data_IF_485419440978
#
_entry.id   IF_485419440978
#
_cell.length_a   1.000
_cell.length_b   1.000
_cell.length_c   1.000
_cell.angle_alpha   90.00
_cell.angle_beta   90.00
_cell.angle_gamma   90.00
#
_symmetry.space_group_name_H-M   'P 1'
#
loop_
_entity.id
_entity.type
_entity.pdbx_description
1 polymer ?
#
# COMPACT_ATOMS: atom_id res chain seq x y z
N UNK A 1 -20.87 -7.59 2.03
CA UNK A 1 -18.99 -7.94 2.43
C UNK A 1 -18.70 -5.92 2.56
N UNK A 2 -18.78 -5.63 4.04
CA UNK A 2 -18.64 -4.67 4.38
C UNK A 2 -17.34 -3.17 4.17
N UNK A 3 -18.42 -2.41 3.25
CA UNK A 3 -17.14 -1.35 2.96
C UNK A 3 -16.09 -0.70 3.52
N UNK A 4 -15.23 -0.70 3.44
CA UNK A 4 -14.16 -0.27 4.97
C UNK A 4 -13.45 1.41 4.35
N UNK A 5 -13.46 1.12 2.53
CA UNK A 5 -12.85 2.15 2.06
C UNK A 5 -13.93 2.73 0.84
N UNK A 6 -14.66 3.57 0.97
CA UNK A 6 -15.01 4.35 -0.10
C UNK A 6 -14.67 6.03 -0.99
N UNK A 7 -14.44 6.17 -1.72
CA UNK A 7 -14.66 7.36 -2.50
C UNK A 7 -15.36 7.48 -3.14
N UNK A 8 -15.88 9.20 -3.18
CA UNK A 8 -17.25 9.27 -4.10
C UNK A 8 -17.74 10.95 -4.32
N UNK A 9 -17.22 10.65 -5.80
CA UNK A 9 -16.64 11.84 -6.69
C UNK A 9 -15.48 12.25 -6.33
N UNK A 10 -15.03 12.15 -5.93
CA UNK A 10 -13.52 13.10 -5.10
C UNK A 10 -13.00 13.50 -6.26
N UNK A 11 -12.46 15.05 -5.89
CA UNK A 11 -11.45 15.68 -7.30
C UNK A 11 -10.80 16.26 -6.34
N UNK A 12 -9.57 16.90 -7.14
CA UNK A 12 -8.65 17.55 -6.38
C UNK A 12 -7.66 18.56 -7.45
N UNK A 13 -7.77 20.07 -7.17
CA UNK A 13 -7.20 20.71 -8.27
C UNK A 13 -6.08 21.98 -7.35
N UNK A 14 -4.86 21.45 -7.57
CA UNK A 14 -3.40 22.02 -6.95
C UNK A 14 -3.68 23.43 -8.09
N UNK A 15 -3.66 24.59 -6.37
CA UNK A 15 -3.86 26.09 -6.77
C UNK A 15 -2.10 26.13 -7.20
N UNK A 16 -1.91 27.03 -8.25
CA UNK A 16 -0.20 27.47 -8.47
C UNK A 16 -0.62 29.29 -8.55
N UNK A 17 0.74 29.63 -8.50
CA UNK A 17 0.13 30.96 -8.20
C UNK A 17 0.42 31.88 -9.65
N UNK A 18 0.11 30.73 -10.52
CA UNK A 18 -0.21 31.36 -12.36
C UNK A 18 -1.35 30.02 -12.65
N UNK A 19 -1.70 29.23 -11.91
CA UNK A 19 -2.41 28.29 -12.90
C UNK A 19 -3.20 27.33 -12.00
N UNK A 20 -4.14 26.74 -12.42
CA UNK A 20 -4.68 25.41 -11.63
C UNK A 20 -4.40 23.92 -12.63
N UNK A 21 -3.91 23.11 -11.73
CA UNK A 21 -3.86 21.64 -12.23
C UNK A 21 -4.90 20.99 -11.60
N UNK A 22 -5.77 20.57 -12.49
CA UNK A 22 -6.57 19.39 -12.08
C UNK A 22 -5.94 18.24 -11.89
N UNK A 23 -5.77 17.58 -10.87
CA UNK A 23 -4.50 16.13 -10.39
C UNK A 23 -5.64 14.90 -10.67
N UNK A 24 -7.03 15.01 -9.97
CA UNK A 24 -8.10 14.28 -9.94
C UNK A 24 -9.34 14.60 -10.26
N UNK A 25 -10.54 13.67 -10.85
CA UNK A 25 -11.51 14.85 -11.51
C UNK A 25 -12.67 13.19 -11.15
N UNK A 26 -13.46 13.36 -10.42
CA UNK A 26 -14.88 12.39 -10.47
C UNK A 26 -14.39 10.93 -9.82
N UNK A 27 -13.36 11.26 -8.92
CA UNK A 27 -12.37 9.44 -8.38
C UNK A 27 -13.86 9.27 -7.65
N UNK A 28 -14.29 7.78 -8.19
CA UNK A 28 -15.24 6.94 -6.85
C UNK A 28 -14.83 5.31 -7.39
N UNK A 29 -14.89 4.84 -6.06
CA UNK A 29 -14.45 3.35 -6.05
C UNK A 29 -14.47 3.24 -4.66
N UNK A 30 -14.48 2.01 -4.26
CA UNK A 30 -14.36 1.49 -2.80
C UNK A 30 -13.27 0.50 -2.83
N UNK A 31 -13.67 0.12 -1.54
CA UNK A 31 -12.54 -1.20 -0.72
C UNK A 31 -13.39 -2.03 -0.14
N UNK A 32 -13.11 -3.21 -0.05
CA UNK A 32 -13.64 -3.86 1.54
C UNK A 32 -13.24 -4.39 2.50
N UNK A 33 -13.75 -4.35 3.43
CA UNK A 33 -12.76 -4.91 4.43
C UNK A 33 -11.67 -6.46 4.61
N UNK A 34 -10.41 -6.85 4.71
CA UNK A 34 -9.90 -7.38 3.91
C UNK A 34 -9.30 -7.85 2.87
N UNK A 35 -9.80 -6.85 1.52
CA UNK A 35 -9.54 -6.89 0.30
C UNK A 35 -7.97 -6.06 -0.02
N UNK A 36 -7.42 -6.51 -0.53
CA UNK A 36 -6.09 -6.14 -1.33
C UNK A 36 -6.66 -5.91 -2.64
N UNK A 37 -6.70 -4.18 -2.55
CA UNK A 37 -6.83 -3.23 -3.40
C UNK A 37 -5.79 -2.71 -4.40
N UNK A 38 -5.60 -2.86 -5.75
CA UNK A 38 -4.38 -2.25 -6.62
C UNK A 38 -5.07 -0.74 -7.03
N UNK A 39 -4.28 -0.24 -7.57
CA UNK A 39 -4.40 1.35 -8.23
C UNK A 39 -3.19 1.62 -8.97
N UNK A 40 -3.54 1.44 -10.49
CA UNK A 40 -2.38 0.98 -11.47
C UNK A 40 -3.12 2.78 -12.42
N UNK A 41 -1.78 2.98 -12.93
CA UNK A 41 -1.95 4.09 -14.26
C UNK A 41 -0.94 4.50 -14.15
N UNK A 42 -0.35 5.28 -15.52
CA UNK A 42 0.38 6.14 -16.22
C UNK A 42 1.41 6.99 -15.26
N UNK A 43 2.36 6.82 -15.69
CA UNK A 43 3.49 7.86 -14.89
C UNK A 43 2.67 9.27 -14.55
N UNK A 44 2.43 10.02 -13.25
CA UNK A 44 2.09 11.00 -13.10
C UNK A 44 0.95 11.17 -13.34
N UNK A 45 0.07 10.52 -13.60
CA UNK A 45 -1.58 10.14 -13.69
C UNK A 45 -2.13 10.69 -12.27
N UNK A 46 -1.45 10.65 -10.79
CA UNK A 46 -1.76 11.28 -9.72
C UNK A 46 -2.05 10.01 -8.64
N UNK A 47 -1.86 8.41 -8.67
CA UNK A 47 -1.58 7.88 -7.85
C UNK A 47 -1.08 7.95 -6.61
N UNK A 48 -0.15 8.25 -6.08
CA UNK A 48 0.70 9.01 -5.19
C UNK A 48 -0.32 9.65 -4.40
N UNK A 49 -1.38 10.48 -5.19
CA UNK A 49 -2.10 11.79 -4.70
C UNK A 49 -3.55 11.28 -4.53
N UNK A 50 -4.08 9.80 -4.93
CA UNK A 50 -4.47 9.47 -4.66
C UNK A 50 -4.68 8.72 -2.98
N UNK A 51 -3.54 8.26 -2.45
CA UNK A 51 -3.04 7.76 -1.66
C UNK A 51 -2.94 8.33 -0.46
N UNK A 52 -2.57 9.92 -0.87
CA UNK A 52 -2.50 11.24 0.41
C UNK A 52 -3.59 12.08 0.59
N UNK A 53 -4.63 11.41 -0.29
CA UNK A 53 -5.66 11.96 -0.42
C UNK A 53 -6.33 11.23 0.79
N UNK A 54 -6.21 9.33 0.59
CA UNK A 54 -6.79 8.51 1.11
C UNK A 54 -6.30 8.55 2.99
N UNK A 55 -4.92 8.98 2.60
CA UNK A 55 -4.40 8.96 4.54
C UNK A 55 -4.54 10.22 5.01
N UNK A 56 -5.41 11.53 4.10
CA UNK A 56 -5.81 12.72 5.08
C UNK A 56 -4.68 13.75 5.25
N UNK A 57 -3.39 13.63 4.35
CA UNK A 57 -2.39 14.55 4.44
C UNK A 57 -2.87 15.44 2.94
N UNK A 58 -3.40 15.23 2.48
CA UNK A 58 -4.26 16.32 1.51
C UNK A 58 -5.92 16.48 1.70
N UNK A 59 -6.51 17.37 1.46
CA UNK A 59 -8.31 17.34 1.59
C UNK A 59 -8.62 17.66 -0.12
N UNK A 60 -9.29 16.94 -0.54
CA UNK A 60 -10.19 16.98 -1.47
C UNK A 60 -10.74 18.23 -1.74
N UNK A 61 -10.59 18.78 -3.08
CA UNK A 61 -11.61 19.75 -3.20
C UNK A 61 -12.79 19.72 -3.75
N UNK A 62 -13.53 18.29 -3.47
CA UNK A 62 -14.56 18.20 -3.89
C UNK A 62 -14.63 16.73 -4.18
N UNK A 63 -16.25 16.32 -3.42
CA UNK A 63 -16.46 14.55 -3.04
C UNK A 63 -16.12 14.29 -1.62
N UNK A 64 -16.42 12.74 -1.48
CA UNK A 64 -15.96 12.25 0.12
C UNK A 64 -15.59 11.28 -0.21
N UNK A 65 -14.29 11.26 1.20
CA UNK A 65 -13.32 9.77 1.07
C UNK A 65 -13.94 9.41 2.59
N UNK A 66 -14.27 8.14 2.64
CA UNK A 66 -15.08 7.72 4.11
C UNK A 66 -14.13 6.55 4.53
N UNK A 67 -13.51 5.77 5.39
CA UNK A 67 -13.27 4.96 6.18
C UNK A 67 -14.21 4.62 7.07
N UNK A 68 -14.58 3.23 7.12
CA UNK A 68 -15.33 2.68 7.91
C UNK A 68 -16.43 4.00 8.19
N UNK A 69 -17.30 4.25 7.57
CA UNK A 69 -18.20 5.57 7.35
C UNK A 69 -17.75 6.09 7.95
N UNK A 70 -16.37 6.56 8.25
CA UNK A 70 -16.25 8.00 9.15
C UNK A 70 -15.45 8.85 7.86
N UNK A 71 -15.64 10.50 7.18
CA UNK A 71 -14.93 10.95 7.13
C UNK A 71 -13.58 10.72 7.32
N UNK A 72 -12.34 11.26 6.56
CA UNK A 72 -11.21 10.75 6.29
C UNK A 72 -11.01 12.38 7.35
N UNK A 73 -9.52 12.12 8.09
CA UNK A 73 -9.26 13.32 9.51
C UNK A 73 -10.08 12.41 10.98
N UNK A 74 -11.28 11.70 11.01
CA UNK A 74 -11.41 10.94 12.51
C UNK A 74 -10.02 10.62 12.74
N UNK A 75 -9.78 10.06 13.75
CA UNK A 75 -8.63 9.18 14.65
C UNK A 75 -8.48 7.40 14.33
N UNK A 76 -8.17 7.24 12.52
CA UNK A 76 -8.23 6.53 12.13
C UNK A 76 -6.80 5.81 11.54
N UNK A 77 -6.40 4.69 12.77
CA UNK A 77 -5.07 4.17 12.14
C UNK A 77 -4.72 3.59 10.75
N UNK A 78 -3.99 4.50 10.28
CA UNK A 78 -3.67 4.30 8.69
C UNK A 78 -2.04 4.18 9.37
N UNK A 79 -1.94 2.90 8.51
CA UNK A 79 -0.39 2.38 8.17
C UNK A 79 0.11 2.99 6.74
N UNK A 80 1.35 3.66 6.85
CA UNK A 80 1.54 4.13 5.20
C UNK A 80 2.72 3.42 5.18
N UNK A 81 3.22 3.07 3.76
CA UNK A 81 4.27 2.76 3.70
C UNK A 81 4.70 3.01 2.22
N UNK A 82 5.89 4.00 2.63
CA UNK A 82 6.54 4.60 0.98
C UNK A 82 7.60 4.04 0.53
N UNK A 83 7.35 4.83 -0.57
CA UNK A 83 8.37 4.32 -2.00
C UNK A 83 9.64 3.49 -1.57
N UNK A 84 10.46 4.18 -0.64
CA UNK A 84 11.57 4.09 -0.04
C UNK A 84 11.23 3.03 1.47
N UNK A 85 12.24 2.28 1.97
CA UNK A 85 11.92 1.76 3.11
C UNK A 85 11.69 2.99 4.87
N UNK A 86 12.64 3.85 3.94
CA UNK A 86 12.35 5.17 5.17
C UNK A 86 12.96 4.55 6.70
N UNK A 87 13.49 3.97 6.65
CA UNK A 87 14.39 3.52 7.73
C UNK A 87 15.15 4.48 8.47
N UNK A 88 15.25 5.04 9.97
CA UNK A 88 16.33 5.65 9.86
C UNK A 88 17.50 5.49 10.31
N UNK A 89 18.60 5.11 9.33
CA UNK A 89 19.99 4.90 9.74
C UNK A 89 20.72 4.97 10.85
N UNK A 90 19.98 5.48 11.27
CA UNK A 90 21.31 5.86 12.78
C UNK A 90 20.37 5.10 14.31
N UNK A 91 18.98 4.35 13.82
CA UNK A 91 18.37 3.54 14.95
C UNK A 91 18.91 2.17 14.02
N UNK A 92 18.43 1.20 15.59
CA UNK A 92 18.42 0.23 15.39
C UNK A 92 17.24 -0.81 14.92
N UNK A 93 16.93 -1.97 14.20
CA UNK A 93 15.75 -2.48 13.26
C UNK A 93 14.62 -2.36 14.70
N UNK A 94 15.05 -3.11 15.67
CA UNK A 94 13.76 -2.45 16.67
C UNK A 94 13.47 -1.14 17.39
N UNK A 95 14.32 -0.44 17.40
CA UNK A 95 14.18 1.40 17.24
C UNK A 95 13.45 1.73 16.53
N UNK A 96 13.46 1.24 15.35
CA UNK A 96 12.90 1.88 13.84
C UNK A 96 11.30 1.22 14.21
N UNK A 97 10.97 0.11 14.63
CA UNK A 97 9.93 -0.48 14.80
C UNK A 97 9.11 0.16 15.57
N UNK A 98 10.09 0.17 16.50
CA UNK A 98 9.32 1.30 18.30
C UNK A 98 8.47 2.86 17.86
N UNK A 99 9.27 3.54 16.61
CA UNK A 99 9.16 4.66 16.38
C UNK A 99 7.63 4.87 16.36
N UNK A 100 6.56 4.34 15.74
CA UNK A 100 5.43 4.71 15.69
C UNK A 100 4.43 4.59 16.64
N UNK A 101 4.97 3.65 18.05
CA UNK A 101 4.72 3.98 19.04
C UNK A 101 5.11 5.00 19.78
N UNK A 102 6.43 5.22 19.91
CA UNK A 102 6.84 6.06 20.29
C UNK A 102 6.22 7.75 20.32
N UNK A 103 5.78 8.00 19.32
CA UNK A 103 5.51 9.50 18.13
C UNK A 103 3.44 9.33 18.61
N UNK A 104 2.96 8.22 18.80
CA UNK A 104 1.31 7.92 18.88
C UNK A 104 1.74 7.66 20.64
N UNK A 105 2.24 7.64 21.80
CA UNK A 105 2.66 7.90 23.48
C UNK A 105 1.65 6.20 23.42
N UNK A 106 1.89 5.43 22.65
CA UNK A 106 1.42 3.92 23.09
C UNK A 106 2.66 2.81 22.96
N UNK A 107 3.54 3.46 23.86
CA UNK A 107 4.77 2.46 23.39
C UNK A 107 4.87 1.68 24.89
N UNK A 108 3.89 0.99 25.12
CA UNK A 108 3.73 0.13 26.28
C UNK A 108 4.97 -1.03 26.27
N UNK A 109 4.56 -1.97 27.12
CA UNK A 109 5.57 -3.40 27.16
C UNK A 109 4.85 -4.03 26.16
N UNK A 110 3.41 -4.22 25.95
CA UNK A 110 2.56 -5.27 25.40
C UNK A 110 2.81 -4.66 24.11
N UNK A 111 2.78 -3.39 23.70
CA UNK A 111 3.07 -2.90 22.54
C UNK A 111 4.31 -3.46 22.01
N UNK A 112 5.67 -3.28 22.34
CA UNK A 112 6.61 -3.78 22.04
C UNK A 112 7.23 -5.68 22.10
N UNK A 113 5.95 -5.83 22.92
CA UNK A 113 6.03 -7.26 22.74
C UNK A 113 5.66 -8.54 21.67
N UNK A 114 4.37 -7.25 20.94
CA UNK A 114 4.16 -7.75 19.75
C UNK A 114 5.22 -7.06 18.89
N UNK A 115 5.88 -6.11 18.98
CA UNK A 115 6.92 -6.00 17.84
C UNK A 115 7.66 -6.88 17.60
N UNK A 116 8.35 -7.64 18.84
CA UNK A 116 9.08 -8.49 18.64
C UNK A 116 8.49 -10.00 18.39
N UNK A 117 7.45 -10.05 18.99
CA UNK A 117 6.58 -11.07 18.00
C UNK A 117 6.59 -11.62 16.72
N UNK A 118 6.55 -10.18 16.13
CA UNK A 118 6.15 -10.14 14.43
C UNK A 118 7.82 -9.87 13.74
N UNK A 119 8.51 -9.16 14.56
CA UNK A 119 10.28 -9.76 14.43
C UNK A 119 10.47 -11.36 14.11
N UNK A 120 9.70 -12.13 15.21
CA UNK A 120 10.33 -13.44 15.13
C UNK A 120 9.53 -13.83 14.25
N UNK A 121 8.04 -13.66 14.14
CA UNK A 121 7.31 -14.16 13.11
C UNK A 121 7.61 -14.48 11.85
N UNK A 122 8.44 -13.41 11.14
CA UNK A 122 8.83 -12.86 10.11
C UNK A 122 10.40 -12.66 9.85
N UNK A 123 10.98 -14.04 10.96
CA UNK A 123 12.33 -14.15 10.83
C UNK A 123 13.59 -13.06 10.98
N UNK A 124 12.77 -11.83 11.36
CA UNK A 124 14.04 -10.66 11.74
C UNK A 124 14.84 -10.63 12.87
N UNK A 125 14.03 -11.33 13.72
CA UNK A 125 14.49 -11.49 15.23
C UNK A 125 15.90 -11.32 15.48
N UNK A 126 16.35 -11.81 14.96
CA UNK A 126 17.90 -12.10 15.04
C UNK A 126 19.02 -10.58 14.32
N UNK A 127 17.98 -9.63 13.60
CA UNK A 127 18.10 -8.62 13.08
C UNK A 127 17.80 -7.38 14.29
N UNK A 128 17.39 -7.35 14.93
CA UNK A 128 16.49 -6.55 16.14
C UNK A 128 17.42 -5.47 15.96
N UNK A 129 19.03 -5.57 16.35
CA UNK A 129 20.06 -4.92 17.50
C UNK A 129 20.86 -4.58 15.83
N UNK A 130 20.46 -4.61 14.63
CA UNK A 130 21.56 -4.21 13.41
C UNK A 130 20.78 -2.93 13.39
N UNK A 131 21.38 -2.50 12.41
CA UNK A 131 21.70 -1.38 11.50
C UNK A 131 20.78 -1.36 10.18
N UNK A 132 19.72 -0.35 9.74
CA UNK A 132 19.53 -0.78 8.41
C UNK A 132 20.04 -1.20 7.21
N UNK A 133 21.72 -0.40 7.19
CA UNK A 133 22.80 -0.53 6.02
C UNK A 133 23.66 -2.34 6.38
N UNK A 134 23.04 -2.73 7.37
CA UNK A 134 23.42 -4.22 7.12
C UNK A 134 22.11 -5.14 7.07
N UNK A 135 21.31 -4.86 6.68
CA UNK A 135 20.14 -5.64 5.79
C UNK A 135 19.88 -5.85 4.34
N UNK A 136 19.94 -7.00 4.30
CA UNK A 136 19.51 -7.05 2.39
C UNK A 136 18.25 -5.84 2.19
N UNK A 137 18.36 -5.44 0.60
CA UNK A 137 16.80 -4.28 0.26
C UNK A 137 15.34 -5.05 1.05
N UNK A 138 14.78 -6.57 0.52
CA UNK A 138 14.11 -6.77 0.76
C UNK A 138 13.80 -7.37 2.86
N UNK A 139 15.26 -7.09 3.53
CA UNK A 139 14.92 -7.51 5.01
C UNK A 139 14.25 -5.95 4.78
N UNK A 140 15.07 -4.92 4.51
CA UNK A 140 14.55 -3.34 5.05
C UNK A 140 13.27 -3.05 4.79
N UNK A 141 12.35 -3.72 3.38
CA UNK A 141 11.09 -3.60 3.02
C UNK A 141 10.28 -4.34 3.97
N UNK A 142 10.48 -5.53 4.84
CA UNK A 142 10.37 -6.76 5.34
C UNK A 142 9.54 -5.53 6.99
N UNK A 143 10.87 -4.83 7.25
CA UNK A 143 11.17 -4.29 8.52
C UNK A 143 10.37 -3.01 8.54
N UNK A 144 10.05 -2.21 7.09
CA UNK A 144 8.87 -1.25 7.16
C UNK A 144 7.78 -1.28 7.06
N UNK A 145 7.73 -2.52 6.79
CA UNK A 145 6.30 -3.44 6.82
C UNK A 145 5.83 -3.41 8.18
N UNK A 146 6.36 -4.28 9.06
CA UNK A 146 6.29 -4.52 10.20
C UNK A 146 5.94 -3.23 10.92
N UNK A 147 7.14 -1.89 10.61
CA UNK A 147 6.78 -1.03 11.62
C UNK A 147 5.50 -0.29 11.03
N UNK A 148 4.93 -0.72 10.08
CA UNK A 148 3.20 -0.11 9.58
C UNK A 148 2.48 -1.01 10.32
N UNK A 149 2.66 -2.15 10.83
CA UNK A 149 1.80 -3.07 11.26
C UNK A 149 1.84 -2.98 13.01
N UNK A 150 3.09 -2.39 13.65
CA UNK A 150 2.97 -2.20 15.00
C UNK A 150 1.93 -2.05 16.00
N UNK A 151 1.41 -0.90 15.64
CA UNK A 151 0.18 -0.25 16.11
C UNK A 151 -1.19 -0.75 15.70
N UNK A 152 -1.43 -1.85 15.09
CA UNK A 152 -2.66 -2.77 14.37
C UNK A 152 -2.93 -1.38 13.56
N UNK A 153 -3.20 -0.97 12.41
CA UNK A 153 -3.76 -0.25 11.61
C UNK A 153 -4.95 -1.23 11.14
N UNK A 154 -5.75 -0.09 10.29
CA UNK A 154 -7.19 -0.96 9.75
C UNK A 154 -6.99 -1.28 8.60
N UNK A 155 -6.29 -0.11 7.90
CA UNK A 155 -5.51 0.10 5.93
C UNK A 155 -4.12 0.09 6.22
N UNK A 156 -3.82 -0.32 5.59
CA UNK A 156 -2.42 -0.36 4.77
C UNK A 156 -2.80 0.44 3.10
N UNK A 157 -1.56 1.50 3.36
CA UNK A 157 -1.98 2.01 1.90
C UNK A 157 0.47 2.27 1.79
N UNK A 158 0.41 1.28 0.40
CA UNK A 158 1.63 1.08 -0.18
C UNK A 158 1.95 1.66 -1.20
N UNK A 159 2.55 2.81 -1.54
CA UNK A 159 3.24 3.40 -2.70
C UNK A 159 4.12 3.22 -3.34
N UNK A 160 4.34 2.23 -4.20
CA UNK A 160 5.40 1.65 -5.01
C UNK A 160 6.69 0.59 -4.02
N UNK A 161 5.97 -0.19 -3.10
CA UNK A 161 7.10 -0.02 -2.07
C UNK A 161 8.32 -1.25 -2.87
N UNK A 162 8.38 -1.76 -3.57
CA UNK A 162 8.88 -2.77 -4.48
C UNK A 162 9.51 -2.22 -5.78
N UNK A 163 9.68 -0.99 -5.91
CA UNK A 163 10.37 -0.14 -7.05
C UNK A 163 11.78 -0.05 -6.87
N UNK A 164 12.44 0.40 -5.68
CA UNK A 164 14.16 0.14 -5.83
C UNK A 164 14.89 -1.30 -5.51
N UNK A 165 13.71 -2.41 -5.91
CA UNK A 165 14.03 -3.64 -5.93
C UNK A 165 14.81 -4.32 -7.57
N UNK A 166 16.04 -5.07 -7.04
CA UNK A 166 16.27 -5.73 -8.47
C UNK A 166 14.40 -6.64 -8.41
N UNK A 167 14.73 -7.29 -9.96
CA UNK A 167 13.89 -8.20 -10.26
C UNK A 167 13.38 -9.51 -9.77
N UNK A 168 14.41 -10.20 -9.26
CA UNK A 168 14.75 -11.62 -8.49
C UNK A 168 14.18 -11.06 -6.84
N UNK A 169 14.81 -10.24 -6.46
CA UNK A 169 14.41 -9.66 -5.06
C UNK A 169 12.77 -9.24 -4.79
N UNK A 170 12.63 -8.35 -5.64
CA UNK A 170 11.15 -7.85 -5.97
C UNK A 170 9.95 -8.89 -6.13
N UNK A 171 10.82 -10.25 -6.66
CA UNK A 171 9.34 -11.56 -6.49
C UNK A 171 9.16 -12.07 -5.27
N UNK A 172 9.89 -12.32 -4.53
CA UNK A 172 10.42 -12.96 -3.19
C UNK A 172 9.66 -11.96 -2.64
N UNK A 173 10.42 -10.63 -2.57
CA UNK A 173 9.47 -9.88 -1.56
C UNK A 173 8.24 -9.42 -1.63
N UNK A 174 7.41 -9.11 -2.69
CA UNK A 174 6.11 -9.10 -2.98
C UNK A 174 5.28 -10.55 -2.48
N UNK A 175 6.08 -11.56 -2.39
CA UNK A 175 5.43 -12.62 -1.54
C UNK A 175 5.29 -12.72 -0.65
N UNK A 176 6.52 -12.80 0.15
CA UNK A 176 6.76 -12.12 1.52
C UNK A 176 5.06 -10.93 2.27
N UNK A 177 5.52 -9.75 1.65
CA UNK A 177 4.62 -8.57 1.74
C UNK A 177 3.07 -9.69 2.01
N UNK A 178 2.74 -10.06 0.55
CA UNK A 178 1.48 -10.70 0.59
C UNK A 178 1.06 -11.48 1.59
N UNK A 179 1.59 -12.10 1.86
CA UNK A 179 1.58 -13.03 3.12
C UNK A 179 1.22 -12.90 4.38
N UNK A 180 2.46 -11.71 4.94
CA UNK A 180 2.63 -11.22 6.08
C UNK A 180 0.80 -9.86 6.05
N UNK A 181 0.69 -9.37 4.89
CA UNK A 181 -0.75 -8.79 5.05
C UNK A 181 -2.07 -9.63 5.39
N UNK A 182 -2.03 -10.69 4.46
CA UNK A 182 -2.98 -11.86 4.28
C UNK A 182 -2.70 -12.41 6.11
N UNK A 183 -1.74 -12.92 6.46
CA UNK A 183 -1.98 -13.16 7.66
C UNK A 183 -2.01 -12.69 9.29
N UNK A 184 -2.12 -11.22 8.81
CA UNK A 184 -2.10 -9.93 9.62
C UNK A 184 -3.95 -9.45 9.40
N UNK A 185 -4.58 -10.44 8.67
CA UNK A 185 -5.66 -9.92 8.06
C UNK A 185 -6.12 -8.22 7.96
N UNK A 186 -5.46 -7.69 7.06
CA UNK A 186 -5.72 -6.54 7.08
C UNK A 186 -5.92 -6.27 5.50
N UNK A 187 -6.60 -5.08 5.39
CA UNK A 187 -7.07 -4.05 3.93
C UNK A 187 -5.80 -3.65 3.64
N UNK A 188 -5.23 -3.04 2.00
CA UNK A 188 -4.38 -3.33 1.69
C UNK A 188 -4.46 -2.49 0.60
N UNK A 189 -4.05 -1.29 0.10
CA UNK A 189 -4.07 -0.84 -0.94
C UNK A 189 -2.63 -0.51 -1.00
N UNK A 190 -2.99 -0.93 -2.82
CA UNK A 190 -1.06 -0.86 -3.54
C UNK A 190 -1.41 0.09 -4.58
N UNK A 191 -0.06 1.20 -4.53
CA UNK A 191 -0.02 1.78 -5.85
C UNK A 191 1.51 1.37 -6.35
N UNK A 192 1.32 1.27 -7.41
CA UNK A 192 2.03 0.70 -8.37
C UNK A 192 1.95 0.88 -10.22
N UNK A 193 3.10 0.69 -10.60
CA UNK A 193 3.35 1.01 -12.21
C UNK A 193 3.22 -0.73 -12.94
N UNK A 194 3.50 -1.72 -12.02
CA UNK A 194 3.52 -3.11 -12.22
C UNK A 194 2.36 -3.78 -12.74
N UNK A 195 2.31 -4.16 -13.79
CA UNK A 195 0.49 -4.66 -13.95
C UNK A 195 0.80 -6.22 -13.37
N UNK A 196 1.96 -6.94 -12.90
CA UNK A 196 2.36 -8.45 -12.62
C UNK A 196 1.84 -7.90 -11.33
N UNK A 197 2.60 -7.33 -10.87
CA UNK A 197 2.43 -6.77 -8.87
C UNK A 197 0.84 -6.93 -9.10
N UNK A 198 0.46 -6.16 -9.68
CA UNK A 198 -0.98 -5.84 -9.15
C UNK A 198 -2.14 -7.43 -9.80
N UNK A 199 -1.86 -7.78 -10.35
CA UNK A 199 -2.89 -8.85 -11.14
C UNK A 199 -2.15 -10.10 -10.06
N UNK A 200 -1.21 -10.20 -9.36
CA UNK A 200 -0.82 -11.28 -8.86
C UNK A 200 -1.36 -10.90 -6.94
N UNK A 201 -0.89 -9.63 -6.83
CA UNK A 201 -1.36 -9.52 -5.18
C UNK A 201 -3.02 -9.14 -5.00
N UNK A 202 -3.38 -8.37 -5.59
CA UNK A 202 -4.87 -7.99 -5.73
C UNK A 202 -6.47 -8.89 -5.84
N UNK A 203 -6.88 -8.22 -5.35
CA UNK A 203 -8.54 -8.96 -5.15
C UNK A 203 -9.48 -8.02 -6.38
N UNK A 204 -8.82 -7.16 -6.52
CA UNK A 204 -9.46 -5.42 -7.27
C UNK A 204 -8.17 -4.92 -7.59
N UNK A 205 -8.31 -4.36 -9.00
CA UNK A 205 -7.66 -3.10 -9.38
C UNK A 205 -8.27 -2.46 -10.09
N UNK A 206 -7.73 -0.75 -9.73
CA UNK A 206 -8.48 0.67 -10.40
C UNK A 206 -7.80 0.75 -11.18
N UNK A 207 -7.66 0.62 -12.54
CA UNK A 207 -7.02 1.28 -13.45
C UNK A 207 -7.61 2.94 -13.61
N UNK A 208 -6.18 4.15 -14.17
CA UNK A 208 -6.79 5.04 -13.94
C UNK A 208 -6.17 5.83 -15.01
N UNK A 209 -6.76 6.46 -15.46
CA UNK A 209 -6.56 7.45 -16.80
C UNK A 209 -4.70 8.70 -16.60
N UNK A 210 -4.98 9.05 -17.44
CA UNK A 210 -3.81 10.29 -17.66
C UNK A 210 -4.73 10.83 -16.72
N UNK A 211 -4.02 12.30 -16.20
CA UNK A 211 -4.71 13.50 -15.85
C UNK A 211 -5.42 13.81 -16.87
N UNK A 212 -6.31 15.03 -15.96
CA UNK A 212 -6.89 14.01 -14.47
C UNK A 212 -7.46 13.44 -14.13
N UNK A 213 -6.52 12.51 -13.06
CA UNK A 213 -6.94 10.72 -13.13
C UNK A 213 -8.35 11.12 -12.58
N UNK A 214 -9.10 9.92 -13.39
CA UNK A 214 -10.14 9.29 -12.94
C UNK A 214 -10.27 7.92 -13.38
N UNK A 215 -11.57 7.04 -13.11
CA UNK A 215 -11.70 5.70 -13.12
C UNK A 215 -11.63 4.79 -13.99
N UNK A 216 -10.53 4.75 -15.19
CA UNK A 216 -10.93 4.13 -16.28
C UNK A 216 -11.63 2.72 -16.45
N UNK A 217 -11.12 1.29 -15.66
CA UNK A 217 -11.75 0.28 -15.44
C UNK A 217 -11.61 -0.13 -14.02
N UNK A 218 -12.14 -0.74 -13.67
CA UNK A 218 -11.88 -2.32 -13.01
C UNK A 218 -12.32 -3.49 -12.73
N UNK A 219 -10.99 -3.99 -12.79
CA UNK A 219 -11.12 -5.84 -12.64
C UNK A 219 -10.65 -6.48 -11.39
N UNK A 220 -11.07 -7.74 -11.44
CA UNK A 220 -11.43 -8.73 -10.16
C UNK A 220 -10.50 -9.34 -10.72
N UNK A 221 -9.30 -9.90 -10.47
CA UNK A 221 -8.98 -11.17 -10.91
C UNK A 221 -8.75 -12.33 -10.33
N UNK A 222 -9.65 -13.31 -10.68
CA UNK A 222 -9.96 -15.09 -10.21
C UNK A 222 -8.72 -15.55 -10.87
N UNK A 223 -7.50 -15.60 -9.84
CA UNK A 223 -6.12 -17.04 -9.92
C UNK A 223 -6.01 -17.62 -9.51
N UNK A 224 -5.79 -18.50 -10.08
CA UNK A 224 -5.53 -19.95 -8.96
C UNK A 224 -4.01 -19.70 -8.24
N UNK A 225 -4.60 -20.21 -7.09
CA UNK A 225 -2.61 -19.70 -6.23
C UNK A 225 -2.78 -19.22 -4.96
N UNK A 226 -2.46 -19.41 -3.79
CA UNK A 226 -2.09 -19.07 -2.59
C UNK A 226 -1.00 -17.95 -2.07
N UNK A 227 -0.23 -17.42 -3.24
CA UNK A 227 0.78 -16.61 -3.16
C UNK A 227 1.06 -16.09 -4.67
N UNK A 228 1.41 -15.06 -4.32
CA UNK A 228 1.93 -13.88 -5.98
C UNK A 228 2.34 -14.83 -6.78
N UNK A 229 3.76 -15.63 -6.67
CA UNK A 229 3.93 -16.40 -7.48
C UNK A 229 3.77 -17.16 -8.13
N UNK A 230 3.05 -18.09 -7.00
CA UNK A 230 1.48 -19.05 -7.50
C UNK A 230 0.50 -18.60 -8.59
N UNK A 231 0.33 -17.36 -8.12
CA UNK A 231 -1.04 -16.90 -9.47
C UNK A 231 -0.32 -16.69 -10.87
N UNK A 232 1.05 -15.76 -11.11
CA UNK A 232 1.62 -16.09 -12.13
C UNK A 232 1.56 -17.31 -13.08
N UNK A 233 1.33 -18.16 -12.29
CA UNK A 233 1.23 -19.05 -13.17
C UNK A 233 0.36 -19.87 -13.86
N UNK A 234 -0.62 -18.85 -13.13
CA UNK A 234 -2.58 -19.10 -13.62
C UNK A 234 -2.17 -18.83 -15.15
N UNK A 235 -3.46 -19.76 -15.65
CA UNK A 235 -3.70 -19.39 -17.35
C UNK A 235 -4.07 -18.10 -17.60
N UNK A 236 -4.90 -17.57 -16.73
CA UNK A 236 -5.29 -16.86 -16.99
C UNK A 236 -4.79 -15.48 -16.57
N UNK A 237 -3.85 -15.42 -15.55
CA UNK A 237 -3.43 -14.10 -15.42
C UNK A 237 -2.67 -13.66 -17.01
N UNK A 238 -2.12 -14.24 -17.96
CA UNK A 238 -1.64 -13.50 -19.38
C UNK A 238 -2.80 -12.74 -19.83
N UNK A 239 -3.84 -13.14 -20.00
CA UNK A 239 -5.05 -12.74 -19.92
C UNK A 239 -5.48 -11.48 -19.59
N UNK A 240 -4.94 -11.38 -18.01
CA UNK A 240 -5.36 -10.31 -17.38
C UNK A 240 -4.15 -9.11 -17.97
N UNK A 241 -3.17 -9.67 -17.84
CA UNK A 241 -1.89 -8.51 -18.09
C UNK A 241 -2.20 -7.97 -19.54
N UNK A 242 -2.48 -8.95 -20.45
CA UNK A 242 -2.98 -8.32 -21.89
C UNK A 242 -3.91 -7.26 -21.81
N UNK A 243 -5.35 -7.59 -21.31
CA UNK A 243 -5.85 -6.36 -21.56
C UNK A 243 -5.59 -5.32 -20.67
N UNK A 244 -5.15 -5.28 -19.55
CA UNK A 244 -4.54 -3.84 -18.86
C UNK A 244 -3.70 -3.56 -19.55
N UNK A 245 -2.57 -4.30 -19.72
CA UNK A 245 -1.52 -3.55 -20.63
C UNK A 245 -2.22 -2.39 -21.70
N UNK A 246 -3.05 -2.71 -22.38
CA UNK A 246 -3.82 -2.73 -23.65
C UNK A 246 -4.37 -1.05 -23.24
N UNK A 247 -5.29 -1.07 -22.34
CA UNK A 247 -5.21 0.21 -21.46
C UNK A 247 -4.55 1.37 -21.47
N UNK A 248 -3.50 0.84 -20.39
CA UNK A 248 -2.11 1.87 -20.29
C UNK A 248 -1.66 2.15 -21.28
N UNK A 249 -1.37 1.50 -22.23
CA UNK A 249 -0.49 2.31 -23.64
C UNK A 249 -1.64 2.54 -24.57
#
# INVERSE_FOLDING_TARGET
MNKLLELKNVSLTYQTLNDEIKAIENLSFNCNDGEFLSIIGPSGCGKTTVLSLIAGLLTPSSGKILIDGKSVGSNIALGYMLQKDQLFPWRTIEKNIYLPLEIKGINTKENKEYALYLLEKYKLIDFRKSYPDQLSGGMRQRVALIRTLVFKPKILLLDEPFSALDAQTRLSVCDDVYKIIKAEEKTAILVTHDISEAISMSDKIVVLTNRPAQVKSIYRPILKGDSPIRKRESKDFGLFFEKIWKELV
#
